data_IF_773132660046
#
_entry.id   IF_773132660046
#
_cell.length_a   1.000
_cell.length_b   1.000
_cell.length_c   1.000
_cell.angle_alpha   90.00
_cell.angle_beta   90.00
_cell.angle_gamma   90.00
#
_symmetry.space_group_name_H-M   'P 1'
#
loop_
_entity.id
_entity.type
_entity.pdbx_description
1 polymer ?
#
# COMPACT_ATOMS: atom_id res chain seq x y z
N UNK A 1 25.85 40.21 5.37
CA UNK A 1 25.81 39.02 4.77
C UNK A 1 26.85 37.94 6.17
N UNK A 2 25.82 37.15 6.37
CA UNK A 2 25.93 36.01 7.54
C UNK A 2 24.67 35.36 7.14
N UNK A 3 25.43 34.09 6.50
CA UNK A 3 23.96 32.69 6.80
C UNK A 3 24.02 32.49 7.58
N UNK A 4 22.60 32.16 7.75
CA UNK A 4 21.83 30.80 8.95
C UNK A 4 21.72 30.12 7.93
N UNK A 5 22.50 29.20 8.86
CA UNK A 5 22.12 27.66 8.45
C UNK A 5 21.73 26.93 9.75
N UNK A 6 19.80 27.23 8.87
CA UNK A 6 19.27 26.44 9.80
C UNK A 6 19.59 24.83 9.71
N UNK A 7 19.42 24.67 11.05
CA UNK A 7 20.07 23.37 11.55
C UNK A 7 18.32 22.19 11.04
N UNK A 8 17.92 21.71 10.48
CA UNK A 8 17.41 20.37 10.15
C UNK A 8 17.35 19.33 11.25
N UNK A 9 16.21 19.49 12.06
CA UNK A 9 16.28 18.61 13.31
C UNK A 9 15.87 17.28 12.75
N UNK A 10 17.12 16.46 12.95
CA UNK A 10 17.17 14.94 12.68
C UNK A 10 16.93 14.28 13.63
N UNK A 11 16.16 14.35 14.50
CA UNK A 11 15.13 13.73 15.80
C UNK A 11 14.00 13.26 15.84
N UNK A 12 13.61 12.56 15.18
CA UNK A 12 12.22 11.74 15.30
C UNK A 12 12.88 10.17 15.92
N UNK A 13 12.71 9.59 17.29
CA UNK A 13 13.06 8.77 17.39
C UNK A 13 12.03 7.53 16.69
N UNK A 14 12.84 6.66 15.96
CA UNK A 14 12.14 5.60 15.19
C UNK A 14 11.90 4.51 16.29
N UNK A 15 11.61 4.70 17.53
CA UNK A 15 11.16 3.84 18.39
C UNK A 15 9.23 3.99 19.03
N UNK A 16 8.91 5.41 18.10
CA UNK A 16 7.37 5.63 18.40
C UNK A 16 6.54 5.38 17.64
N UNK A 17 6.73 5.26 16.25
CA UNK A 17 6.02 4.53 15.43
C UNK A 17 5.39 2.86 15.42
N UNK A 18 5.01 2.43 16.83
CA UNK A 18 4.46 1.36 16.76
C UNK A 18 2.86 1.24 16.43
N UNK A 19 2.43 1.90 15.58
CA UNK A 19 1.07 1.87 14.97
C UNK A 19 1.22 1.22 13.74
N UNK A 20 0.54 0.03 13.69
CA UNK A 20 0.46 -0.57 12.38
C UNK A 20 0.05 0.05 11.06
N UNK A 21 1.15 0.04 9.89
CA UNK A 21 1.05 1.26 8.77
C UNK A 21 0.46 0.24 7.48
N UNK A 22 -0.71 -0.19 7.46
CA UNK A 22 -1.36 -0.34 6.40
C UNK A 22 -1.03 0.93 5.32
N UNK A 23 -0.18 1.35 4.02
CA UNK A 23 0.14 2.01 3.22
C UNK A 23 0.48 1.15 1.68
N UNK A 24 -0.24 1.21 0.70
CA UNK A 24 0.17 1.28 -0.45
C UNK A 24 0.66 2.49 -1.44
N UNK A 25 2.11 2.81 -1.34
CA UNK A 25 2.56 3.93 -2.31
C UNK A 25 3.46 3.61 -3.58
N UNK A 26 2.09 4.36 -4.75
CA UNK A 26 2.36 4.40 -6.26
C UNK A 26 3.07 5.52 -6.87
N UNK A 27 4.18 4.86 -7.55
CA UNK A 27 5.27 5.90 -8.11
C UNK A 27 5.09 6.24 -9.77
N UNK A 28 4.78 7.37 -10.49
CA UNK A 28 4.74 7.61 -11.55
C UNK A 28 5.66 8.19 -11.98
N UNK A 29 6.67 7.84 -12.72
CA UNK A 29 8.33 7.84 -12.72
C UNK A 29 8.55 8.48 -14.34
N UNK A 30 8.36 8.88 -14.92
CA UNK A 30 8.51 9.65 -16.24
C UNK A 30 8.45 10.84 -16.76
N UNK A 31 7.58 12.11 -15.79
CA UNK A 31 7.85 13.39 -16.13
C UNK A 31 7.78 13.59 -14.36
N UNK A 32 8.36 15.04 -14.66
CA UNK A 32 8.97 15.54 -12.85
C UNK A 32 7.69 15.06 -11.84
N UNK A 33 7.72 14.48 -11.21
CA UNK A 33 7.72 14.10 -9.91
C UNK A 33 6.00 14.27 -9.73
N UNK A 34 4.72 13.54 -10.43
CA UNK A 34 3.90 12.70 -10.29
C UNK A 34 3.43 11.62 -9.44
N UNK A 35 3.13 11.94 -8.23
CA UNK A 35 2.91 10.57 -6.95
C UNK A 35 1.56 10.67 -6.77
N UNK A 36 1.15 9.39 -6.77
CA UNK A 36 -0.46 9.20 -6.18
C UNK A 36 -0.14 8.12 -5.00
N UNK A 37 -1.28 8.46 -4.33
CA UNK A 37 -1.28 7.85 -3.04
C UNK A 37 -2.83 6.50 -2.98
N UNK A 38 -2.81 5.47 -2.56
CA UNK A 38 -3.74 4.50 -2.36
C UNK A 38 -3.16 4.12 -0.93
N UNK A 39 -4.27 4.18 -0.23
CA UNK A 39 -4.82 4.12 1.45
C UNK A 39 -5.21 3.32 1.35
N UNK A 40 -4.64 1.95 2.22
CA UNK A 40 -5.84 1.16 2.42
C UNK A 40 -5.75 0.28 4.05
N UNK A 41 -6.69 -0.31 4.60
CA UNK A 41 -6.93 -0.91 5.85
C UNK A 41 -7.86 -2.31 5.50
N UNK A 42 -8.09 -2.65 6.52
CA UNK A 42 -9.08 -4.44 6.90
C UNK A 42 -10.31 -3.82 5.99
N UNK A 43 -11.78 -4.90 5.76
CA UNK A 43 -12.33 -5.00 5.48
C UNK A 43 -13.81 -4.53 5.99
N UNK A 44 -14.93 -4.22 5.98
CA UNK A 44 -16.05 -4.03 6.72
C UNK A 44 -16.81 -6.02 7.27
N UNK A 45 -16.34 -5.93 8.69
CA UNK A 45 -16.58 -5.18 9.67
C UNK A 45 -15.79 -4.57 10.39
N UNK A 46 -14.52 -5.02 10.29
CA UNK A 46 -13.59 -5.07 11.11
C UNK A 46 -12.74 -3.28 10.73
N UNK A 47 -12.96 -2.35 9.50
CA UNK A 47 -12.85 -1.61 9.56
C UNK A 47 -14.66 -0.78 9.00
N UNK A 48 -14.57 0.42 9.59
CA UNK A 48 -15.39 1.33 9.32
C UNK A 48 -15.75 2.35 8.59
N UNK A 49 -14.05 2.64 8.21
CA UNK A 49 -14.27 4.13 7.79
C UNK A 49 -14.16 4.02 6.26
N UNK A 50 -12.96 3.56 5.88
CA UNK A 50 -12.84 3.10 4.16
C UNK A 50 -11.74 1.86 4.38
N UNK A 51 -11.90 0.86 3.38
CA UNK A 51 -10.78 0.12 2.63
C UNK A 51 -10.17 0.13 1.78
N UNK A 52 -10.26 1.44 1.27
CA UNK A 52 -9.74 1.99 0.14
C UNK A 52 -9.58 3.27 0.02
N UNK A 53 -8.93 4.11 -0.06
CA UNK A 53 -9.08 5.79 -0.17
C UNK A 53 -7.65 6.10 -1.46
N UNK A 54 -8.18 6.55 -2.29
CA UNK A 54 -7.51 6.55 -3.76
C UNK A 54 -6.98 8.44 -3.67
N UNK A 55 -6.03 9.17 -3.91
CA UNK A 55 -5.50 10.27 -3.92
C UNK A 55 -4.34 10.37 -5.18
N UNK A 56 -5.47 10.44 -6.26
CA UNK A 56 -4.75 10.55 -7.73
C UNK A 56 -3.37 11.17 -8.19
N UNK A 57 -2.63 11.30 -8.76
CA UNK A 57 -1.28 11.29 -9.18
C UNK A 57 -1.43 13.59 -9.09
N UNK A 58 -0.51 14.10 -8.49
CA UNK A 58 0.09 15.46 -8.02
C UNK A 58 1.24 15.78 -8.77
N UNK A 59 1.47 16.79 -9.64
CA UNK A 59 2.55 17.90 -9.63
C UNK A 59 2.91 17.92 -8.48
N UNK A 60 3.93 17.47 -8.07
CA UNK A 60 4.69 18.03 -6.49
C UNK A 60 4.93 17.19 -5.72
N UNK A 61 6.29 17.03 -5.18
CA UNK A 61 6.35 16.38 -3.17
C UNK A 61 5.93 16.56 -2.49
N UNK A 62 5.19 18.05 -2.43
CA UNK A 62 4.75 18.42 -1.50
C UNK A 62 2.85 18.22 -1.34
N UNK A 63 2.54 17.80 -2.00
CA UNK A 63 0.97 17.36 -1.88
C UNK A 63 1.00 15.60 -1.79
N UNK A 64 2.06 15.00 -2.32
CA UNK A 64 2.25 13.51 -2.05
C UNK A 64 2.81 13.13 0.00
N UNK A 65 3.41 14.40 0.12
CA UNK A 65 4.03 14.81 1.43
C UNK A 65 2.59 15.06 1.99
N UNK A 66 1.73 15.71 1.84
CA UNK A 66 1.16 16.09 2.63
C UNK A 66 -0.38 15.00 3.10
N UNK A 67 -0.37 14.43 1.61
CA UNK A 67 -1.20 12.75 1.67
C UNK A 67 -1.05 11.95 2.54
N UNK A 68 0.34 11.52 2.84
CA UNK A 68 0.84 11.11 3.20
C UNK A 68 0.87 11.01 5.30
N UNK A 69 1.69 12.12 5.14
CA UNK A 69 1.36 12.74 6.89
C UNK A 69 -0.10 13.02 7.16
N UNK A 70 -1.46 12.93 6.63
CA UNK A 70 -2.40 13.09 6.76
C UNK A 70 -3.21 11.56 7.45
N UNK A 71 -2.67 10.57 6.45
CA UNK A 71 -2.72 9.13 6.48
C UNK A 71 -2.31 8.66 8.33
N UNK A 72 -3.40 8.41 8.97
CA UNK A 72 -3.07 8.09 10.24
C UNK A 72 -3.34 6.71 10.40
N UNK A 73 -2.34 6.03 10.93
CA UNK A 73 -2.39 4.55 10.68
C UNK A 73 -3.29 4.04 11.76
N UNK A 74 -4.27 2.60 11.59
CA UNK A 74 -5.09 2.27 12.58
C UNK A 74 -4.79 0.99 12.53
N UNK A 75 -4.95 -0.17 13.26
CA UNK A 75 -5.22 -1.22 13.77
C UNK A 75 -6.20 -2.13 12.79
N UNK A 76 -6.12 -2.74 12.05
CA UNK A 76 -6.65 -3.91 11.74
C UNK A 76 -8.20 -4.88 12.79
N UNK A 77 -8.81 -5.51 12.13
CA UNK A 77 -9.39 -6.33 13.04
C UNK A 77 -9.42 -7.57 13.09
N UNK A 78 -8.52 -8.22 11.97
CA UNK A 78 -7.92 -9.46 12.43
C UNK A 78 -6.04 -9.27 11.16
N UNK A 79 -5.53 -9.85 10.99
CA UNK A 79 -3.90 -10.13 10.79
C UNK A 79 -3.88 -9.40 8.89
N UNK A 80 -4.75 -10.22 8.22
CA UNK A 80 -4.36 -10.10 7.11
C UNK A 80 -5.43 -8.62 6.55
N UNK A 81 -4.96 -8.43 5.48
CA UNK A 81 -5.48 -6.82 4.72
C UNK A 81 -5.99 -7.00 3.32
N UNK A 82 -6.77 -5.66 3.11
CA UNK A 82 -7.43 -5.50 1.91
C UNK A 82 -6.78 -5.53 1.09
N UNK A 83 -5.43 -5.88 0.38
CA UNK A 83 -4.90 -5.69 -0.70
C UNK A 83 -5.22 -5.78 -1.94
N UNK A 84 -6.21 -7.06 -2.12
CA UNK A 84 -6.93 -7.04 -3.57
C UNK A 84 -7.00 -5.72 -4.22
N UNK A 85 -8.22 -5.03 -3.71
CA UNK A 85 -9.13 -3.88 -3.91
C UNK A 85 -7.98 -3.12 -4.05
N UNK A 86 -6.82 -2.44 -3.78
CA UNK A 86 -5.57 -1.70 -3.70
C UNK A 86 -5.14 -1.88 -4.83
N UNK A 87 -4.87 -3.27 -5.10
CA UNK A 87 -4.23 -3.83 -6.64
C UNK A 87 -4.94 -3.44 -7.43
N UNK A 88 -6.44 -4.03 -7.02
CA UNK A 88 -7.47 -3.58 -8.51
C UNK A 88 -7.13 -1.29 -9.13
N UNK A 89 -7.61 -0.95 -7.83
CA UNK A 89 -7.35 0.85 -7.61
C UNK A 89 -6.32 1.08 -8.48
N UNK A 90 -4.99 0.33 -8.46
CA UNK A 90 -3.87 0.93 -8.78
C UNK A 90 -3.88 0.92 -9.93
N UNK A 91 -4.53 0.11 -11.20
CA UNK A 91 -4.57 -0.26 -12.24
C UNK A 91 -5.93 0.84 -12.70
N UNK A 92 -6.96 0.62 -11.89
CA UNK A 92 -8.30 1.03 -12.56
C UNK A 92 -8.66 2.38 -12.49
N UNK A 93 -8.20 3.13 -11.07
CA UNK A 93 -8.60 4.29 -10.35
C UNK A 93 -7.76 5.46 -10.79
N UNK A 94 -6.34 4.95 -10.65
CA UNK A 94 -5.22 6.44 -11.02
C UNK A 94 -5.06 6.57 -12.41
N UNK A 95 -5.03 7.65 -12.59
CA UNK A 95 -4.74 8.48 -14.07
C UNK A 95 -2.90 8.41 -14.59
N UNK A 96 -2.25 7.28 -14.70
CA UNK A 96 -1.34 7.06 -15.16
C UNK A 96 -1.06 7.73 -16.73
N UNK A 97 -0.18 8.17 -16.67
CA UNK A 97 0.64 8.68 -18.04
C UNK A 97 0.73 7.28 -19.02
N UNK A 98 0.25 7.60 -20.58
CA UNK A 98 0.36 6.53 -21.22
C UNK A 98 1.97 6.22 -21.38
N UNK A 99 2.93 7.30 -21.79
CA UNK A 99 4.15 7.00 -21.79
C UNK A 99 5.08 6.96 -20.60
N UNK A 100 4.45 7.05 -19.60
CA UNK A 100 5.62 7.10 -18.27
C UNK A 100 5.90 5.41 -18.22
N UNK A 101 6.66 5.24 -17.57
CA UNK A 101 7.23 4.04 -16.97
C UNK A 101 6.66 4.00 -15.44
N UNK A 102 6.14 3.13 -15.04
CA UNK A 102 4.59 3.49 -14.39
C UNK A 102 5.55 2.24 -13.08
N UNK A 103 5.56 2.69 -11.50
CA UNK A 103 5.92 1.96 -10.59
C UNK A 103 4.74 1.32 -9.11
N UNK A 104 4.45 0.62 -9.09
CA UNK A 104 3.74 0.34 -7.80
C UNK A 104 4.48 0.02 -6.98
N UNK A 105 4.53 0.77 -5.70
CA UNK A 105 5.59 0.36 -4.16
C UNK A 105 4.39 0.25 -2.87
N UNK A 106 3.97 -1.10 -3.07
CA UNK A 106 3.23 -1.53 -2.08
C UNK A 106 3.99 -2.05 -0.44
N UNK A 107 3.30 -1.22 -0.05
CA UNK A 107 4.19 -1.32 1.29
C UNK A 107 3.59 -2.31 2.24
N UNK A 108 3.78 -2.75 3.66
CA UNK A 108 2.36 -3.50 3.89
C UNK A 108 3.43 -4.38 5.10
N UNK A 109 2.53 -4.69 6.50
CA UNK A 109 3.44 -5.34 7.35
C UNK A 109 2.17 -6.99 7.48
N UNK A 110 1.60 -7.14 6.55
CA UNK A 110 0.20 -8.41 6.92
C UNK A 110 0.66 -8.89 5.37
N UNK A 111 0.05 -10.05 5.02
CA UNK A 111 -0.78 -10.59 4.08
C UNK A 111 -1.89 -10.46 3.22
N UNK A 112 -2.34 -10.25 2.07
CA UNK A 112 -3.98 -10.16 1.89
C UNK A 112 -4.52 -11.25 2.37
N UNK A 113 -6.02 -11.38 2.25
CA UNK A 113 -7.10 -11.96 2.60
C UNK A 113 -6.98 -13.03 2.04
N UNK A 114 -7.81 -14.61 2.50
CA UNK A 114 -7.96 -15.44 1.38
C UNK A 114 -6.34 -16.08 0.90
N UNK A 115 -5.49 -15.63 1.38
CA UNK A 115 -4.10 -16.42 0.80
C UNK A 115 -3.78 -17.46 1.81
N UNK A 116 -3.87 -17.30 3.04
CA UNK A 116 -3.10 -18.35 4.61
C UNK A 116 -3.95 -18.84 4.64
N UNK A 117 -3.68 -20.17 4.90
CA UNK A 117 -4.60 -21.30 5.43
C UNK A 117 -4.40 -21.59 7.49
N UNK A 118 -3.02 -20.61 7.52
CA UNK A 118 -2.41 -20.51 9.04
C UNK A 118 -2.76 -19.74 9.39
N UNK A 119 -3.53 -18.62 9.73
CA UNK A 119 -3.80 -17.25 10.48
C UNK A 119 -5.32 -17.25 10.61
N UNK A 120 -5.68 -16.37 11.15
CA UNK A 120 -6.77 -15.98 11.65
C UNK A 120 -7.39 -14.67 10.37
N UNK A 121 -8.03 -15.33 9.66
CA UNK A 121 -8.78 -14.43 8.87
C UNK A 121 -10.07 -14.19 8.57
N UNK A 122 -10.97 -13.42 8.76
CA UNK A 122 -12.01 -13.22 8.59
C UNK A 122 -13.11 -12.82 7.09
N UNK A 123 -12.13 -12.98 6.29
CA UNK A 123 -12.23 -12.73 4.68
C UNK A 123 -11.64 -14.44 4.07
N UNK A 124 -11.49 -15.56 4.46
CA UNK A 124 -10.64 -16.83 4.29
C UNK A 124 -10.92 -17.10 2.74
N UNK A 125 -12.27 -16.65 2.37
CA UNK A 125 -12.53 -16.70 0.32
C UNK A 125 -12.62 -15.89 -0.09
N UNK A 126 -11.55 -14.87 0.38
CA UNK A 126 -11.20 -13.91 -0.55
C UNK A 126 -11.54 -12.75 0.07
N UNK A 127 -11.28 -11.17 -0.95
CA UNK A 127 -11.70 -9.96 -0.49
C UNK A 127 -13.43 -9.86 -1.10
N UNK A 128 -14.10 -9.07 0.20
CA UNK A 128 -15.95 -8.96 -0.87
C UNK A 128 -16.03 -8.47 -1.79
N UNK A 129 -15.16 -7.57 -2.21
CA UNK A 129 -15.21 -7.14 -3.36
C UNK A 129 -15.50 -7.80 -4.45
N UNK A 130 -14.70 -9.05 -4.54
CA UNK A 130 -14.51 -9.75 -5.35
C UNK A 130 -13.39 -9.74 -6.54
N UNK A 131 -12.22 -9.62 -6.06
CA UNK A 131 -10.80 -9.60 -6.36
C UNK A 131 -9.82 -10.07 -6.05
N UNK A 132 -9.49 -10.64 -6.53
CA UNK A 132 -7.69 -11.76 -6.44
C UNK A 132 -6.75 -11.06 -6.46
N UNK A 133 -6.34 -11.17 -4.99
CA UNK A 133 -4.65 -10.32 -5.32
C UNK A 133 -3.74 -11.09 -6.16
N UNK A 134 -3.31 -12.03 -6.59
CA UNK A 134 -2.67 -12.73 -7.50
C UNK A 134 -3.01 -12.22 -9.04
N UNK A 135 -4.39 -11.82 -9.52
CA UNK A 135 -5.18 -11.99 -10.55
C UNK A 135 -4.66 -10.23 -10.64
N UNK A 136 -5.03 -9.53 -9.73
CA UNK A 136 -4.62 -7.84 -9.58
C UNK A 136 -3.16 -7.76 -9.59
N UNK A 137 -2.49 -8.43 -8.99
CA UNK A 137 -0.76 -8.67 -9.42
C UNK A 137 -0.60 -8.72 -10.88
N UNK A 138 -1.21 -9.88 -11.47
CA UNK A 138 -0.39 -10.07 -12.96
C UNK A 138 -1.58 -8.79 -13.78
N UNK A 139 -2.56 -8.35 -13.84
CA UNK A 139 -3.11 -6.95 -14.33
C UNK A 139 -1.91 -5.82 -14.18
N UNK A 140 -1.31 -5.92 -13.35
CA UNK A 140 -0.17 -4.39 -13.16
C UNK A 140 0.83 -5.05 -14.51
N UNK A 141 1.35 -6.05 -14.90
CA UNK A 141 2.45 -6.59 -15.98
C UNK A 141 1.65 -6.23 -16.97
N UNK A 142 0.17 -7.07 -17.25
CA UNK A 142 -0.61 -6.30 -18.26
C UNK A 142 -0.72 -4.63 -18.78
N UNK A 143 -0.86 -4.06 -17.54
CA UNK A 143 -0.60 -2.12 -17.50
C UNK A 143 0.64 -1.85 -18.05
N UNK A 144 1.92 -2.84 -18.15
CA UNK A 144 3.15 -2.19 -17.70
C UNK A 144 3.58 -1.18 -16.64
N UNK A 145 3.08 -1.59 -15.42
CA UNK A 145 2.61 -1.02 -13.84
C UNK A 145 4.29 -2.24 -13.40
N UNK A 146 5.22 -1.48 -12.61
CA UNK A 146 5.75 -2.78 -12.62
C UNK A 146 5.63 -2.86 -10.89
N UNK A 147 5.19 -3.66 -10.02
CA UNK A 147 4.87 -4.19 -8.81
C UNK A 147 6.50 -4.76 -7.92
N UNK A 148 6.68 -3.35 -7.00
CA UNK A 148 7.23 -3.94 -6.16
C UNK A 148 6.69 -3.76 -4.48
N UNK A 149 6.66 -4.77 -3.93
CA UNK A 149 6.60 -5.23 -2.73
C UNK A 149 7.16 -5.24 -1.67
N UNK A 150 7.03 -4.39 -0.49
CA UNK A 150 7.93 -4.08 0.67
C UNK A 150 7.36 -4.48 1.32
N UNK A 151 7.68 -5.66 2.36
CA UNK A 151 7.06 -5.96 3.38
C UNK A 151 8.00 -5.45 4.73
N UNK A 152 7.72 -4.79 5.74
CA UNK A 152 7.46 -4.04 6.84
C UNK A 152 8.10 -5.38 8.19
N UNK A 153 9.43 -5.68 8.81
CA UNK A 153 10.11 -6.40 9.64
C UNK A 153 10.15 -5.85 11.34
N UNK A 154 9.60 -6.34 12.10
CA UNK A 154 9.48 -7.65 12.01
C UNK A 154 8.15 -8.58 11.92
N UNK A 155 6.95 -8.04 11.65
CA UNK A 155 5.88 -8.39 11.51
C UNK A 155 5.46 -9.38 10.43
N UNK A 156 6.50 -8.62 8.63
CA UNK A 156 5.86 -9.27 7.63
C UNK A 156 6.96 -10.71 7.46
N UNK A 157 7.74 -10.58 8.10
CA UNK A 157 8.65 -12.15 8.90
C UNK A 157 8.10 -13.13 8.56
N UNK A 158 6.91 -13.28 9.15
CA UNK A 158 5.82 -15.00 9.37
C UNK A 158 5.72 -14.84 8.18
N UNK A 159 5.46 -14.21 7.03
CA UNK A 159 4.81 -14.78 5.84
C UNK A 159 5.67 -14.57 5.27
N UNK A 160 6.81 -14.24 4.86
CA UNK A 160 8.19 -14.38 3.62
C UNK A 160 8.08 -15.88 3.49
N UNK A 161 8.00 -16.89 4.27
CA UNK A 161 7.58 -18.09 3.81
C UNK A 161 6.82 -18.80 3.80
N UNK A 162 5.60 -18.41 3.40
CA UNK A 162 4.16 -18.62 3.15
C UNK A 162 3.81 -18.60 1.79
N UNK A 163 4.57 -17.74 0.96
CA UNK A 163 4.08 -17.57 -0.04
C UNK A 163 4.09 -18.84 -1.43
N UNK A 164 3.10 -19.56 -1.70
CA UNK A 164 3.18 -20.28 -2.73
C UNK A 164 2.55 -21.79 -2.80
N UNK A 165 1.13 -21.69 -1.89
CA UNK A 165 0.13 -22.89 -1.93
C UNK A 165 -0.68 -22.13 -2.25
N UNK A 166 -1.01 -22.03 -4.23
CA UNK A 166 -2.08 -21.98 -5.04
C UNK A 166 -2.96 -23.28 -4.56
N UNK A 167 -3.92 -22.56 -4.12
CA UNK A 167 -5.69 -23.80 -3.69
C UNK A 167 -5.70 -23.80 -4.96
N UNK A 168 -5.33 -25.16 -5.87
CA UNK A 168 -6.13 -25.99 -7.12
C UNK A 168 -7.49 -26.26 -6.64
#
# INVERSE_FOLDING_TARGET
MTEESSSIRRDVPVSSIQTELDLAFIIDATAMNDVALIVYRDQPPQEHTFAVQVDNFTDGEDTAKMNVTASVPRSGGDSPEAMAPVLHAAVHDLSWQQSAVKIALLITDAPPHGLSSTIHDNFPDGDPSGHDPIECAALHAECSITLHTIGCEPTAKPYRDQGGQIKN
#
